data_IF_004902098085
#
_entry.id   IF_004902098085
#
_cell.length_a   1.000
_cell.length_b   1.000
_cell.length_c   1.000
_cell.angle_alpha   90.00
_cell.angle_beta   90.00
_cell.angle_gamma   90.00
#
_symmetry.space_group_name_H-M   'P 1'
#
loop_
_entity.id
_entity.type
_entity.pdbx_description
1 polymer ?
#
# COMPACT_ATOMS: atom_id res chain seq x y z
N UNK A 1 40.88 -0.20 26.90
CA UNK A 1 40.88 -2.29 26.57
C UNK A 1 39.93 -2.52 26.11
N UNK A 2 39.92 -2.81 24.75
CA UNK A 2 38.53 -3.45 24.24
C UNK A 2 38.24 -4.91 24.52
N UNK A 3 37.57 -5.54 25.15
CA UNK A 3 37.21 -7.06 25.22
C UNK A 3 37.24 -7.33 24.12
N UNK A 4 38.17 -8.49 23.89
CA UNK A 4 38.91 -9.14 22.54
C UNK A 4 38.06 -10.29 22.06
N UNK A 5 36.98 -10.64 22.73
CA UNK A 5 36.04 -11.54 22.35
C UNK A 5 34.21 -10.80 22.50
N UNK A 6 33.67 -9.61 22.50
CA UNK A 6 32.05 -9.08 21.94
C UNK A 6 31.87 -9.32 20.48
N UNK A 7 31.47 -9.87 20.01
CA UNK A 7 30.48 -10.15 18.72
C UNK A 7 29.96 -8.82 18.65
N UNK A 8 30.21 -8.05 17.64
CA UNK A 8 29.12 -7.00 17.74
C UNK A 8 27.86 -7.62 16.88
N UNK A 9 27.06 -6.71 16.99
CA UNK A 9 25.50 -7.21 16.27
C UNK A 9 25.89 -6.47 14.93
N UNK A 10 25.13 -7.50 13.70
CA UNK A 10 24.77 -6.82 12.33
C UNK A 10 23.50 -6.64 12.11
N UNK A 11 23.13 -6.09 12.44
CA UNK A 11 21.38 -6.26 11.82
C UNK A 11 20.97 -5.12 10.09
N UNK A 12 19.78 -6.25 9.87
CA UNK A 12 19.56 -6.01 8.45
C UNK A 12 18.11 -5.94 8.15
N UNK A 13 17.36 -4.78 7.80
CA UNK A 13 15.92 -4.33 7.71
C UNK A 13 15.42 -4.05 6.78
N UNK A 14 14.22 -5.04 5.87
CA UNK A 14 14.04 -4.63 4.85
C UNK A 14 12.59 -3.99 5.25
N UNK A 15 12.32 -2.94 4.96
CA UNK A 15 10.89 -2.68 5.07
C UNK A 15 10.31 -2.28 3.14
N UNK A 16 8.96 -2.71 3.29
CA UNK A 16 7.92 -2.39 2.20
C UNK A 16 7.90 -0.29 2.10
N UNK A 17 8.63 0.32 2.40
CA UNK A 17 8.65 1.80 2.93
C UNK A 17 7.67 2.30 1.79
N UNK A 18 6.69 3.24 1.92
CA UNK A 18 6.29 4.40 1.38
C UNK A 18 7.25 5.00 0.95
N UNK A 19 6.65 6.34 0.27
CA UNK A 19 7.84 7.55 -0.43
C UNK A 19 8.86 7.88 0.79
N UNK A 20 7.78 8.24 1.78
CA UNK A 20 8.67 8.96 2.62
C UNK A 20 9.50 8.15 3.91
N UNK A 21 9.72 6.32 3.75
CA UNK A 21 10.36 5.92 4.12
C UNK A 21 12.05 5.42 3.97
N UNK A 22 12.12 5.65 3.07
CA UNK A 22 12.98 5.76 1.56
C UNK A 22 14.74 6.16 2.47
N UNK A 23 15.21 5.21 2.17
CA UNK A 23 17.04 5.24 3.91
C UNK A 23 17.93 6.40 2.65
N UNK A 24 17.02 7.33 1.61
CA UNK A 24 17.65 8.29 0.95
C UNK A 24 17.48 9.32 1.92
N UNK A 25 16.06 9.57 1.98
CA UNK A 25 16.30 10.93 3.13
C UNK A 25 17.05 11.15 4.39
N UNK A 26 17.39 12.37 4.86
CA UNK A 26 17.86 12.87 5.96
C UNK A 26 17.42 12.35 7.12
N UNK A 27 15.80 12.31 7.28
CA UNK A 27 15.77 11.91 9.10
C UNK A 27 16.15 10.29 8.64
N UNK A 28 15.99 9.35 8.15
CA UNK A 28 15.89 8.18 8.25
C UNK A 28 17.60 7.80 8.05
N UNK A 29 18.34 8.69 7.44
CA UNK A 29 20.00 8.46 7.67
C UNK A 29 20.08 8.76 9.08
N UNK A 30 19.46 9.97 10.13
CA UNK A 30 20.38 10.63 11.19
C UNK A 30 19.43 9.49 12.22
N UNK A 31 18.56 9.24 11.84
CA UNK A 31 18.05 8.22 12.70
C UNK A 31 18.76 6.76 12.90
N UNK A 32 18.91 6.43 11.53
CA UNK A 32 20.17 4.90 11.53
C UNK A 32 21.48 5.28 12.10
N UNK A 33 21.89 6.56 11.91
CA UNK A 33 23.89 6.92 12.26
C UNK A 33 23.32 6.94 14.16
N UNK A 34 22.23 7.43 14.52
CA UNK A 34 21.91 7.24 15.97
C UNK A 34 22.10 5.67 16.66
N UNK A 35 20.85 5.20 15.78
CA UNK A 35 20.93 3.49 16.54
C UNK A 35 22.31 3.20 16.01
N UNK A 36 23.20 2.84 15.09
CA UNK A 36 24.22 2.42 15.03
C UNK A 36 25.14 2.72 16.17
N UNK A 37 25.04 3.91 16.69
CA UNK A 37 26.19 4.16 17.61
C UNK A 37 25.65 3.79 18.85
N UNK A 38 24.29 3.96 19.33
CA UNK A 38 23.25 3.70 20.41
C UNK A 38 23.51 1.78 20.94
N UNK A 39 23.52 1.39 19.85
CA UNK A 39 23.73 -0.02 20.18
C UNK A 39 24.94 -0.88 19.69
N UNK A 40 25.85 0.28 19.20
CA UNK A 40 27.25 -0.10 19.03
C UNK A 40 27.59 -1.39 17.69
N UNK A 41 26.91 -0.98 16.64
CA UNK A 41 26.75 -1.95 16.06
C UNK A 41 27.73 -2.25 15.11
N UNK A 42 28.13 -3.73 14.23
CA UNK A 42 29.01 -3.47 13.54
C UNK A 42 28.69 -2.90 12.01
N UNK A 43 27.87 -3.39 11.39
CA UNK A 43 27.07 -3.46 10.42
C UNK A 43 25.95 -2.87 10.25
N UNK A 44 24.80 -1.67 9.63
CA UNK A 44 23.35 -1.55 9.67
C UNK A 44 23.35 -1.46 8.15
N UNK A 45 22.23 -2.22 8.03
CA UNK A 45 22.04 -2.39 5.99
C UNK A 45 20.26 -1.93 6.60
N UNK A 46 19.59 -1.40 5.70
CA UNK A 46 18.66 -0.51 5.48
C UNK A 46 18.35 -0.75 4.22
N UNK A 47 17.54 -1.31 3.97
CA UNK A 47 16.78 -1.82 2.40
C UNK A 47 15.16 -1.55 2.69
N UNK A 48 14.55 -0.36 1.71
CA UNK A 48 13.69 -0.34 1.08
C UNK A 48 12.56 -0.80 -0.32
N UNK A 49 12.01 -1.44 -0.40
CA UNK A 49 11.27 -1.44 -1.74
C UNK A 49 11.26 -0.14 -2.73
N UNK A 50 11.75 0.32 -3.66
CA UNK A 50 11.66 1.22 -4.34
C UNK A 50 10.71 2.00 -4.53
N UNK A 51 10.81 3.45 -4.55
CA UNK A 51 9.02 4.01 -4.55
C UNK A 51 8.91 3.29 -6.58
N UNK A 52 7.67 3.69 -6.52
CA UNK A 52 7.28 2.83 -8.06
C UNK A 52 7.00 1.43 -8.18
N UNK A 53 7.33 0.99 -7.11
CA UNK A 53 6.95 -0.42 -7.33
C UNK A 53 5.26 -1.03 -7.37
N UNK A 54 4.70 0.50 -6.56
CA UNK A 54 3.03 0.22 -6.67
C UNK A 54 2.51 0.51 -8.23
N UNK A 55 3.30 1.66 -9.21
CA UNK A 55 3.47 2.10 -9.96
C UNK A 55 3.86 0.92 -11.08
N UNK A 56 4.56 -0.33 -11.14
CA UNK A 56 4.95 -1.38 -11.85
C UNK A 56 3.86 -2.53 -11.14
N UNK A 57 2.59 -1.86 -10.34
CA UNK A 57 1.60 -3.05 -9.70
C UNK A 57 0.88 -3.78 -10.82
N UNK A 58 0.71 -4.47 -11.30
CA UNK A 58 0.03 -5.16 -12.57
C UNK A 58 -1.47 -4.42 -12.77
N UNK A 59 -1.76 -4.76 -11.07
CA UNK A 59 -3.11 -4.43 -11.18
C UNK A 59 -3.54 -2.68 -11.38
N UNK A 60 -2.78 -1.34 -11.01
CA UNK A 60 -2.51 -0.55 -11.12
C UNK A 60 -2.45 -0.44 -12.94
N UNK A 61 -1.34 -0.52 -13.77
CA UNK A 61 -1.13 -0.96 -15.00
C UNK A 61 -2.18 -1.24 -15.86
N UNK A 62 -3.40 -2.42 -15.25
CA UNK A 62 -4.00 -2.91 -16.05
C UNK A 62 -5.46 -1.25 -15.75
N UNK A 63 -5.75 -1.19 -14.72
CA UNK A 63 -6.86 -0.24 -14.57
C UNK A 63 -6.62 1.27 -15.20
N UNK A 64 -4.84 1.64 -15.25
CA UNK A 64 -5.19 2.95 -15.78
C UNK A 64 -4.99 3.39 -16.96
N UNK A 65 -5.56 2.43 -17.92
CA UNK A 65 -6.13 3.08 -18.97
C UNK A 65 -7.74 3.11 -19.03
N UNK A 66 -7.90 2.36 -18.26
CA UNK A 66 -9.67 2.51 -17.98
C UNK A 66 -9.60 3.10 -17.14
N UNK A 67 -9.74 4.27 -16.60
CA UNK A 67 -9.92 5.08 -15.62
C UNK A 67 -9.26 6.10 -16.11
N UNK A 68 -8.40 6.55 -17.51
CA UNK A 68 -7.92 7.32 -17.53
C UNK A 68 -9.23 7.58 -18.91
N UNK A 69 -9.72 6.39 -19.64
CA UNK A 69 -11.10 6.22 -20.33
C UNK A 69 -12.31 6.79 -20.06
N UNK A 70 -12.24 6.73 -18.46
CA UNK A 70 -13.78 6.91 -18.13
C UNK A 70 -13.55 7.68 -17.10
N UNK A 71 -12.47 8.78 -17.19
CA UNK A 71 -11.97 10.43 -16.34
C UNK A 71 -12.67 10.99 -17.39
N UNK A 72 -13.67 11.25 -16.89
CA UNK A 72 -14.72 12.39 -17.74
C UNK A 72 -15.94 11.76 -18.33
N UNK A 73 -16.39 10.74 -18.28
CA UNK A 73 -17.86 9.70 -18.18
C UNK A 73 -18.62 10.46 -17.44
N UNK A 74 -19.23 11.02 -17.71
CA UNK A 74 -20.84 11.27 -16.53
C UNK A 74 -21.77 10.08 -16.80
N UNK A 75 -21.46 9.35 -15.64
CA UNK A 75 -22.79 7.73 -15.80
C UNK A 75 -23.95 9.01 -15.81
N UNK A 76 -25.09 8.58 -16.64
CA UNK A 76 -26.37 8.57 -16.51
C UNK A 76 -26.58 8.24 -15.29
N UNK A 77 -27.21 8.96 -14.06
CA UNK A 77 -27.55 8.82 -13.03
C UNK A 77 -28.81 8.05 -12.66
N UNK A 78 -29.79 7.37 -13.99
CA UNK A 78 -30.56 6.66 -13.52
C UNK A 78 -30.95 6.36 -15.33
N UNK A 79 -30.02 5.51 -15.87
CA UNK A 79 -30.34 4.80 -17.28
C UNK A 79 -31.38 3.80 -17.18
N UNK A 80 -31.64 3.47 -16.13
CA UNK A 80 -32.99 2.21 -15.76
C UNK A 80 -33.59 2.98 -14.60
N UNK A 81 -33.79 3.99 -14.61
CA UNK A 81 -34.17 4.59 -13.21
C UNK A 81 -33.80 4.02 -11.65
N UNK A 82 -34.37 5.04 -10.66
CA UNK A 82 -34.27 4.47 -9.14
C UNK A 82 -34.92 2.73 -8.57
N UNK A 83 -34.45 1.67 -9.29
CA UNK A 83 -35.27 0.85 -8.58
C UNK A 83 -35.29 0.78 -7.48
N UNK A 84 -35.86 2.00 -6.61
CA UNK A 84 -36.05 2.17 -5.49
C UNK A 84 -37.72 2.60 -5.13
N UNK A 85 -38.49 2.29 -4.70
CA UNK A 85 -39.58 2.71 -4.05
C UNK A 85 -39.56 4.18 -3.65
N UNK A 86 -40.68 5.29 -3.44
CA UNK A 86 -40.68 6.22 -2.85
C UNK A 86 -40.41 6.48 -1.06
N UNK A 87 -40.43 5.37 -0.53
CA UNK A 87 -40.22 5.07 0.75
C UNK A 87 -38.25 4.39 0.95
N UNK A 88 -37.81 4.47 -0.26
CA UNK A 88 -36.02 4.49 -0.74
C UNK A 88 -36.07 2.75 -0.39
N UNK A 89 -36.81 1.77 -0.55
CA UNK A 89 -36.60 0.82 -0.58
C UNK A 89 -36.87 -0.20 -2.06
N UNK A 90 -35.97 -1.59 -2.55
CA UNK A 90 -35.41 -1.60 -3.66
C UNK A 90 -36.86 -2.69 -4.13
N UNK A 91 -37.37 -2.39 -5.37
CA UNK A 91 -38.59 -2.61 -6.20
C UNK A 91 -38.38 -4.06 -6.30
N UNK A 92 -36.92 -4.27 -6.83
CA UNK A 92 -36.38 -5.60 -7.47
C UNK A 92 -35.99 -6.75 -6.30
N UNK A 93 -37.14 -7.07 -5.77
CA UNK A 93 -37.08 -8.43 -4.58
C UNK A 93 -35.76 -9.40 -4.97
N UNK A 94 -36.12 -10.09 -6.30
CA UNK A 94 -35.39 -10.40 -6.96
C UNK A 94 -33.66 -10.13 -6.97
N UNK A 95 -33.40 -9.08 -6.43
CA UNK A 95 -31.38 -8.49 -6.23
C UNK A 95 -31.23 -8.60 -4.73
N UNK A 96 -32.65 -8.03 -4.03
CA UNK A 96 -32.39 -7.89 -2.47
C UNK A 96 -31.81 -9.44 -1.89
N UNK A 97 -32.51 -10.32 -2.51
CA UNK A 97 -31.69 -11.43 -2.22
C UNK A 97 -30.94 -12.35 -2.69
N UNK A 98 -29.59 -11.98 -2.33
CA UNK A 98 -28.32 -12.77 -2.23
C UNK A 98 -28.41 -14.23 -2.66
N UNK A 99 -28.83 -14.70 -3.93
CA UNK A 99 -28.36 -16.05 -3.97
C UNK A 99 -27.24 -16.62 -4.19
N UNK A 100 -26.56 -16.85 -2.78
CA UNK A 100 -25.91 -17.57 -2.14
C UNK A 100 -26.28 -18.91 -2.81
N UNK A 101 -26.12 -19.48 -4.33
CA UNK A 101 -26.13 -20.90 -4.51
C UNK A 101 -24.66 -21.50 -4.04
N UNK A 102 -24.93 -22.16 -3.02
CA UNK A 102 -24.57 -23.26 -2.41
C UNK A 102 -24.62 -24.39 -3.64
N UNK A 103 -24.14 -25.43 -4.21
CA UNK A 103 -23.96 -26.53 -4.59
C UNK A 103 -24.63 -26.44 -5.99
#
# INVERSE_FOLDING_TARGET
MTESNTVKPVIIIFVDGGPDENPRYSKVKNFAIQHFKNYNLDALFIATNAPERSANNRVEHRMAPLSKRLAGVILPHEHFGSHLDDNGMTTDVQLCVGKAKNV
#
